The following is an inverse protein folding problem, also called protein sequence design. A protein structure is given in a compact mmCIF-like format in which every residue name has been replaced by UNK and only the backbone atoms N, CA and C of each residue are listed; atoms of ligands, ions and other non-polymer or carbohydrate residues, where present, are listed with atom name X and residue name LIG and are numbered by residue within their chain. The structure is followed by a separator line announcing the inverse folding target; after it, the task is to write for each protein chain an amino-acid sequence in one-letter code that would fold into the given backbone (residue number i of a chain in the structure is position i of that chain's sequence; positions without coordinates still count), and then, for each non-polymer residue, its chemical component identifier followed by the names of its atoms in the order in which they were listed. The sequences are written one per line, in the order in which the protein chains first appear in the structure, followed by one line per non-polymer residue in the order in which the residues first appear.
data_IF_625935343797
#
_entry.id   IF_625935343797
#
_cell.length_a   1.000
_cell.length_b   1.000
_cell.length_c   1.000
_cell.angle_alpha   90.00
_cell.angle_beta   90.00
_cell.angle_gamma   90.00
#
_symmetry.space_group_name_H-M   'P 1'
#
loop_
_entity.id
_entity.type
_entity.pdbx_description
1 polymer ?
#
# COMPACT_ATOMS: atom_id res chain seq x y z
N UNK A 1 -5.12 6.61 -6.79
CA UNK A 1 -4.74 6.68 -5.54
C UNK A 1 -3.59 5.33 -5.78
N UNK A 2 -2.09 5.09 -5.06
CA UNK A 2 -1.64 4.55 -5.14
C UNK A 2 -1.67 3.76 -3.65
N UNK A 3 -1.47 2.26 -3.85
CA UNK A 3 -1.63 1.34 -2.49
C UNK A 3 -0.28 0.37 -2.67
N UNK A 4 -0.23 -0.20 -1.30
CA UNK A 4 0.78 -0.76 -1.12
C UNK A 4 0.55 -2.63 -1.12
N UNK A 5 0.67 -3.47 -1.70
CA UNK A 5 -0.10 -4.89 -0.93
C UNK A 5 1.40 -5.65 -0.58
N UNK A 6 1.24 -6.15 0.31
CA UNK A 6 2.14 -7.33 0.68
C UNK A 6 2.20 -8.93 0.71
N UNK A 7 2.98 -9.55 -0.36
CA UNK A 7 2.38 -10.99 -1.12
C UNK A 7 3.22 -11.60 -0.32
N UNK A 8 3.29 -12.67 0.25
CA UNK A 8 4.65 -13.52 1.25
C UNK A 8 5.24 -14.48 -0.22
N UNK A 9 6.41 -14.35 -0.79
CA UNK A 9 7.25 -14.91 -1.44
C UNK A 9 7.53 -16.21 -1.54
N UNK A 10 8.02 -16.67 -0.16
CA UNK A 10 8.15 -17.83 0.85
C UNK A 10 9.74 -18.49 -0.39
N UNK A 11 10.62 -17.94 -0.67
CA UNK A 11 11.64 -17.78 -1.73
C UNK A 11 12.91 -17.24 -0.44
N UNK A 12 13.90 -18.03 -0.45
CA UNK A 12 15.31 -17.25 0.00
C UNK A 12 15.84 -16.29 -1.36
N UNK A 13 15.84 -14.77 -0.70
CA UNK A 13 16.93 -14.03 -1.32
C UNK A 13 18.14 -13.35 -0.73
N UNK A 14 18.29 -14.12 0.12
CA UNK A 14 19.76 -13.20 0.99
C UNK A 14 20.29 -13.45 0.50
N UNK A 15 21.15 -14.01 -0.73
CA UNK A 15 21.92 -13.47 -1.45
C UNK A 15 22.19 -12.79 -2.25
N UNK A 16 21.17 -12.69 -3.28
CA UNK A 16 20.42 -10.98 -3.84
C UNK A 16 20.19 -9.98 -2.86
N UNK A 17 19.83 -10.04 -1.34
CA UNK A 17 19.71 -9.10 -0.79
C UNK A 17 21.68 -8.17 -0.09
N UNK A 18 22.26 -9.20 -0.10
CA UNK A 18 23.73 -9.27 -0.14
C UNK A 18 24.05 -8.37 -1.07
N UNK A 19 24.10 -9.16 -1.84
CA UNK A 19 24.41 -8.23 -3.16
C UNK A 19 23.97 -6.70 -3.08
N UNK A 20 22.50 -6.88 -3.08
CA UNK A 20 21.78 -5.36 -3.24
C UNK A 20 22.78 -4.49 -2.19
N UNK A 21 22.63 -4.97 -1.07
CA UNK A 21 24.00 -4.31 -0.16
C UNK A 21 25.54 -3.39 -0.53
N UNK A 22 25.59 -4.20 -0.80
CA UNK A 22 26.99 -4.44 -1.19
C UNK A 22 27.06 -2.98 -2.65
N UNK A 23 26.09 -3.13 -3.49
CA UNK A 23 26.08 -2.05 -4.51
C UNK A 23 25.09 -0.74 -3.82
N UNK A 24 24.89 -0.95 -2.99
CA UNK A 24 23.93 0.39 -2.10
C UNK A 24 25.16 0.98 -1.50
N UNK A 25 26.06 0.25 -0.92
CA UNK A 25 27.75 0.66 -0.03
C UNK A 25 28.50 1.56 -0.92
N UNK A 26 28.71 0.83 -2.55
CA UNK A 26 29.14 1.64 -3.40
C UNK A 26 28.70 2.51 -4.18
N UNK A 27 27.39 2.79 -4.22
CA UNK A 27 26.43 3.84 -4.66
C UNK A 27 26.73 4.89 -3.34
N UNK A 28 27.00 4.81 -2.45
CA UNK A 28 27.30 5.79 -1.44
C UNK A 28 27.98 6.23 -1.47
N UNK A 29 29.48 5.63 -1.74
CA UNK A 29 30.78 6.25 -1.59
C UNK A 29 31.18 6.97 -3.12
N UNK A 30 31.04 6.36 -3.82
CA UNK A 30 31.13 6.64 -5.46
C UNK A 30 30.53 7.44 -6.21
N UNK A 31 28.85 7.64 -5.57
CA UNK A 31 27.80 8.33 -6.32
C UNK A 31 27.81 8.40 -8.06
N UNK A 32 28.06 6.60 -8.35
CA UNK A 32 27.97 6.31 -9.28
C UNK A 32 26.44 6.15 -10.18
N UNK A 33 25.97 6.40 -11.20
CA UNK A 33 24.90 5.84 -11.72
C UNK A 33 24.60 5.07 -12.85
N UNK A 34 25.84 4.60 -13.69
CA UNK A 34 26.36 3.38 -14.37
C UNK A 34 26.57 1.73 -13.65
N UNK A 35 25.37 1.20 -14.34
CA UNK A 35 25.35 -0.28 -13.73
C UNK A 35 26.75 -1.15 -13.93
N UNK A 36 27.46 -0.53 -14.82
CA UNK A 36 28.81 -1.30 -15.51
C UNK A 36 29.82 -1.47 -14.28
N UNK A 37 29.64 -0.18 -13.48
CA UNK A 37 30.42 -0.37 -12.36
C UNK A 37 30.24 -0.81 -11.55
N UNK A 38 29.09 -1.50 -11.00
CA UNK A 38 28.17 -2.91 -10.42
C UNK A 38 28.42 -3.94 -10.62
N UNK A 39 28.83 -3.96 -12.02
CA UNK A 39 28.40 -5.55 -12.78
C UNK A 39 29.56 -6.43 -11.87
N UNK A 40 30.34 -6.13 -11.65
CA UNK A 40 31.18 -7.30 -10.51
C UNK A 40 30.85 -8.02 -9.49
N UNK A 41 29.18 -7.27 -8.84
CA UNK A 41 29.02 -7.70 -7.63
C UNK A 41 28.17 -8.64 -7.96
N UNK A 42 27.48 -9.33 -9.69
CA UNK A 42 26.91 -10.30 -9.55
C UNK A 42 25.46 -9.93 -9.87
N UNK A 43 24.45 -9.09 -9.38
CA UNK A 43 23.23 -8.10 -9.25
C UNK A 43 22.74 -7.71 -10.56
N UNK A 44 21.67 -8.32 -10.75
CA UNK A 44 20.73 -8.13 -12.27
C UNK A 44 20.86 -6.73 -12.62
N UNK A 45 21.28 -6.16 -13.54
CA UNK A 45 21.48 -4.60 -14.11
C UNK A 45 19.80 -3.53 -13.86
N UNK A 46 18.76 -4.42 -14.12
CA UNK A 46 17.42 -3.60 -13.72
C UNK A 46 17.48 -3.32 -11.78
N UNK A 47 17.70 -3.91 -11.70
CA UNK A 47 17.53 -4.32 -10.18
C UNK A 47 18.59 -3.16 -9.40
N UNK A 48 20.15 -3.60 -9.84
CA UNK A 48 21.08 -2.56 -9.59
C UNK A 48 20.91 -1.15 -10.29
N UNK A 49 20.17 -1.16 -11.18
CA UNK A 49 19.87 0.31 -11.23
C UNK A 49 19.31 1.16 -10.53
N UNK A 50 18.36 0.61 -10.15
CA UNK A 50 16.88 0.77 -9.10
C UNK A 50 18.02 1.59 -7.71
N UNK A 51 18.96 0.92 -7.01
CA UNK A 51 19.34 0.78 -6.13
C UNK A 51 20.13 1.86 -6.22
N UNK A 52 21.41 2.02 -7.53
CA UNK A 52 21.92 3.07 -8.01
C UNK A 52 21.62 4.42 -7.88
N UNK A 53 20.25 4.68 -8.36
CA UNK A 53 18.96 5.95 -8.52
C UNK A 53 18.62 6.17 -6.91
N UNK A 54 18.40 5.39 -5.58
CA UNK A 54 18.04 5.29 -4.69
C UNK A 54 19.40 6.11 -3.88
N UNK A 55 20.46 5.40 -4.12
CA UNK A 55 21.40 5.94 -3.02
C UNK A 55 22.41 6.77 -3.74
N UNK A 56 22.97 7.12 -4.74
CA UNK A 56 23.52 7.91 -5.51
C UNK A 56 22.86 8.99 -5.77
N UNK A 57 21.90 9.57 -5.63
CA UNK A 57 21.76 10.63 -6.07
C UNK A 57 21.18 11.45 -4.70
N UNK A 58 20.96 11.02 -3.76
CA UNK A 58 20.68 11.30 -2.33
C UNK A 58 22.05 11.50 -1.58
N UNK A 59 22.71 12.67 -1.94
CA UNK A 59 24.01 13.19 -0.98
C UNK A 59 24.38 13.42 0.61
N UNK A 60 23.05 13.27 0.94
CA UNK A 60 22.78 13.37 2.70
C UNK A 60 23.03 11.64 3.18
N UNK A 61 22.95 11.04 2.94
CA UNK A 61 22.92 9.24 2.81
C UNK A 61 24.42 9.15 3.55
N UNK A 62 24.64 8.94 4.67
CA UNK A 62 26.05 8.82 4.86
C UNK A 62 26.09 7.01 5.47
N UNK A 63 25.06 6.60 5.69
CA UNK A 63 25.17 4.59 5.86
C UNK A 63 24.00 4.56 5.28
N UNK A 64 24.71 2.65 4.78
CA UNK A 64 23.58 2.17 4.52
C UNK A 64 22.35 1.22 5.21
N UNK A 65 21.68 1.44 5.58
CA UNK A 65 20.89 0.46 6.67
C UNK A 65 20.10 -0.95 5.95
N UNK A 66 19.06 -0.96 5.72
CA UNK A 66 17.98 -2.50 4.77
C UNK A 66 17.98 -1.73 3.49
N UNK A 67 18.24 -2.74 2.78
CA UNK A 67 18.26 -2.25 1.11
C UNK A 67 17.27 -3.58 0.39
N UNK A 68 16.02 -3.00 0.17
CA UNK A 68 14.97 -4.36 -0.45
C UNK A 68 15.89 -4.48 -2.26
N UNK A 69 15.10 -5.13 -2.92
CA UNK A 69 15.61 -5.51 -4.45
C UNK A 69 14.30 -4.55 -4.78
N UNK A 70 14.30 -3.34 -5.23
CA UNK A 70 13.72 -2.84 -5.99
C UNK A 70 13.13 -3.06 -7.29
N UNK A 71 12.11 -3.45 -7.95
CA UNK A 71 12.05 -3.98 -9.68
C UNK A 71 10.93 -3.23 -9.97
N UNK A 72 11.20 -2.27 -11.36
CA UNK A 72 10.56 -1.21 -11.76
C UNK A 72 9.47 -2.06 -12.62
N UNK A 73 8.28 -1.33 -12.62
CA UNK A 73 7.24 -1.64 -13.96
C UNK A 73 7.52 -2.41 -15.09
N UNK A 74 8.81 -1.95 -16.04
CA UNK A 74 9.48 -2.56 -16.99
C UNK A 74 9.64 -4.05 -16.91
N UNK A 75 10.08 -4.34 -15.66
CA UNK A 75 10.68 -5.82 -14.83
C UNK A 75 9.55 -6.59 -15.02
N UNK A 76 8.16 -6.18 -15.20
CA UNK A 76 6.96 -6.84 -14.14
C UNK A 76 6.22 -7.28 -15.39
N UNK A 77 5.30 -8.39 -15.61
CA UNK A 77 4.48 -9.03 -15.82
C UNK A 77 3.24 -9.47 -15.25
N UNK A 78 2.14 -9.13 -15.71
CA UNK A 78 0.90 -9.46 -14.99
C UNK A 78 0.25 -10.27 -15.84
N UNK A 79 -0.36 -11.35 -15.18
CA UNK A 79 -1.78 -11.67 -15.56
C UNK A 79 -2.91 -11.71 -15.12
N UNK A 80 -4.03 -10.91 -15.54
CA UNK A 80 -4.99 -10.65 -14.40
C UNK A 80 -5.88 -11.90 -14.29
N UNK A 81 -5.89 -13.02 -15.07
CA UNK A 81 -6.80 -13.84 -15.39
C UNK A 81 -6.74 -15.36 -14.27
N UNK A 82 -4.78 -15.35 -14.51
CA UNK A 82 -4.46 -16.32 -13.35
C UNK A 82 -4.31 -15.32 -12.03
N UNK A 83 -4.42 -14.17 -11.79
CA UNK A 83 -4.02 -13.71 -10.41
C UNK A 83 -2.59 -13.80 -10.78
N UNK A 84 -1.59 -13.56 -11.42
CA UNK A 84 -0.40 -13.98 -10.67
C UNK A 84 1.02 -12.45 -11.41
N UNK A 85 1.58 -12.36 -11.14
CA UNK A 85 2.53 -11.25 -11.18
C UNK A 85 4.17 -12.38 -11.54
N UNK A 86 4.71 -11.98 -12.47
CA UNK A 86 6.13 -12.73 -13.11
C UNK A 86 6.89 -11.98 -13.14
N UNK A 87 8.01 -11.92 -12.08
CA UNK A 87 9.48 -10.85 -12.13
C UNK A 87 9.89 -11.52 -12.97
N UNK A 88 10.48 -11.31 -14.19
CA UNK A 88 11.90 -12.12 -14.70
C UNK A 88 13.26 -12.06 -14.41
N UNK A 89 13.51 -11.09 -13.45
CA UNK A 89 14.87 -10.75 -13.22
C UNK A 89 15.42 -11.59 -12.01
N UNK A 90 14.01 -12.30 -11.10
CA UNK A 90 13.84 -12.62 -10.34
C UNK A 90 13.51 -14.54 -10.38
N UNK A 91 13.30 -14.47 -11.36
CA UNK A 91 12.49 -15.85 -12.14
C UNK A 91 11.27 -16.37 -11.35
N UNK A 92 10.68 -15.32 -10.56
CA UNK A 92 9.86 -15.37 -9.11
C UNK A 92 8.15 -15.20 -9.57
N UNK A 93 7.41 -16.12 -10.05
CA UNK A 93 5.95 -15.94 -9.60
C UNK A 93 5.14 -15.77 -8.47
N UNK A 94 4.38 -14.98 -8.80
CA UNK A 94 3.63 -14.10 -7.32
C UNK A 94 2.20 -14.73 -7.32
N UNK A 95 1.16 -15.40 -7.23
CA UNK A 95 -0.09 -15.23 -6.61
C UNK A 95 -0.55 -14.08 -6.08
N UNK A 96 -1.44 -13.46 -6.26
CA UNK A 96 -2.35 -12.30 -5.85
C UNK A 96 -4.00 -12.20 -5.26
N UNK A 97 -4.01 -12.03 -4.58
CA UNK A 97 -5.55 -11.63 -3.79
C UNK A 97 -6.20 -10.43 -3.54
N UNK A 98 -5.39 -9.55 -3.98
CA UNK A 98 -5.54 -8.04 -3.94
C UNK A 98 -6.58 -8.18 -5.03
N UNK A 99 -6.93 -6.70 -5.21
CA UNK A 99 -8.45 -6.47 -5.97
C UNK A 99 -7.74 -6.29 -7.77
N UNK A 100 -8.55 -6.43 -8.02
CA UNK A 100 -7.91 -6.71 -9.98
C UNK A 100 -8.71 -5.25 -10.77
N UNK A 101 -8.98 -4.62 -10.10
CA UNK A 101 -9.99 -3.03 -10.72
C UNK A 101 -8.09 -1.79 -10.68
N UNK A 102 -6.53 -2.58 -10.56
CA UNK A 102 -5.77 -1.27 -10.55
C UNK A 102 -5.10 -1.18 -12.27
N UNK A 103 -5.08 -0.02 -12.52
CA UNK A 103 -4.42 0.43 -13.53
C UNK A 103 -3.30 -0.33 -14.00
N UNK A 104 -2.66 -0.27 -13.18
CA UNK A 104 -1.19 -1.18 -13.23
C UNK A 104 -0.35 -1.23 -12.01
N UNK A 105 0.58 -1.91 -12.71
CA UNK A 105 1.59 -2.38 -11.09
C UNK A 105 2.97 -1.34 -11.51
N UNK A 106 3.20 -0.08 -10.28
CA UNK A 106 4.17 0.71 -10.37
C UNK A 106 5.61 0.02 -10.36
N UNK A 107 5.60 -0.47 -9.18
CA UNK A 107 6.84 -1.33 -8.92
C UNK A 107 6.39 -2.36 -7.37
N UNK A 108 7.56 -3.39 -7.25
CA UNK A 108 7.19 -4.39 -6.83
C UNK A 108 8.96 -4.00 -5.69
N UNK A 109 8.79 -4.11 -4.22
CA UNK A 109 9.93 -4.43 -3.93
C UNK A 109 9.97 -5.68 -3.09
N UNK A 110 11.01 -6.52 -3.04
CA UNK A 110 11.44 -7.35 -2.76
C UNK A 110 12.03 -7.40 -1.03
N UNK A 111 11.95 -7.97 0.08
CA UNK A 111 12.61 -7.74 1.16
C UNK A 111 13.10 -9.79 1.23
N UNK A 112 13.33 -9.98 3.02
CA UNK A 112 13.68 -11.15 3.32
C UNK A 112 12.20 -12.20 3.44
N UNK A 113 11.35 -11.58 3.23
CA UNK A 113 9.80 -12.23 3.58
C UNK A 113 9.00 -11.87 2.42
N UNK A 114 8.75 -10.80 1.96
CA UNK A 114 7.62 -10.34 1.25
C UNK A 114 7.82 -9.16 0.25
N UNK A 115 6.69 -9.49 -0.86
CA UNK A 115 6.95 -8.53 -1.88
C UNK A 115 6.05 -7.72 -1.69
N UNK A 116 6.26 -6.27 -1.56
CA UNK A 116 5.71 -4.86 -1.24
C UNK A 116 5.14 -4.83 -2.73
N UNK A 117 4.11 -5.08 -3.37
CA UNK A 117 3.44 -4.75 -4.79
C UNK A 117 2.96 -3.51 -4.91
N UNK A 118 3.41 -2.40 -5.16
CA UNK A 118 2.94 -1.09 -5.58
C UNK A 118 2.00 -1.09 -6.70
N UNK A 119 0.89 -0.25 -6.79
CA UNK A 119 -0.34 -0.60 -7.77
C UNK A 119 -1.00 0.78 -7.50
N UNK A 120 -1.71 1.32 -8.52
CA UNK A 120 -2.24 2.32 -9.21
C UNK A 120 -4.00 2.06 -9.21
N UNK A 121 -4.50 2.40 -8.00
CA UNK A 121 -6.04 2.47 -7.83
C UNK A 121 -6.79 3.52 -8.79
N UNK A 122 -7.57 3.60 -9.16
CA UNK A 122 -8.69 4.53 -9.92
C UNK A 122 -9.49 5.43 -8.68
N UNK A 123 -9.54 6.52 -8.51
CA UNK A 123 -9.91 7.14 -7.40
C UNK A 123 -11.11 7.45 -8.24
N UNK A 124 -12.67 7.22 -7.10
CA UNK A 124 -13.62 7.48 -7.65
C UNK A 124 -14.14 9.10 -7.10
N UNK A 125 -14.70 10.00 -8.27
CA UNK A 125 -14.93 11.10 -8.27
C UNK A 125 -14.55 11.34 -7.26
N UNK A 126 -14.68 12.90 -7.21
CA UNK A 126 -15.03 13.40 -5.53
C UNK A 126 -16.72 13.89 -5.63
N UNK A 127 -17.26 13.03 -4.89
CA UNK A 127 -19.03 14.02 -4.68
C UNK A 127 -18.87 15.04 -4.28
N UNK A 128 -19.00 16.02 -4.81
CA UNK A 128 -19.60 17.30 -4.64
C UNK A 128 -20.30 17.39 -3.56
N UNK A 129 -20.16 17.39 -2.16
CA UNK A 129 -21.98 17.33 -1.19
C UNK A 129 -23.02 18.18 -1.97
N UNK A 130 -24.10 17.85 -2.43
CA UNK A 130 -25.00 18.86 -2.55
C UNK A 130 -25.69 19.30 -1.52
N UNK A 131 -25.40 18.31 -0.36
CA UNK A 131 -26.86 18.47 0.61
C UNK A 131 -25.85 17.76 1.65
N UNK A 132 -25.82 18.28 3.44
CA UNK A 132 -25.24 17.49 4.55
C UNK A 132 -26.35 17.37 5.07
N UNK A 133 -26.33 16.07 6.30
CA UNK A 133 -26.99 16.05 7.56
C UNK A 133 -26.46 15.91 8.64
N UNK A 134 -27.12 16.77 9.70
CA UNK A 134 -26.50 16.92 10.72
C UNK A 134 -26.84 15.66 11.78
N UNK A 135 -26.15 14.87 12.58
CA UNK A 135 -26.40 13.68 13.12
C UNK A 135 -26.07 14.15 14.10
N UNK A 136 -26.60 14.16 15.32
CA UNK A 136 -26.39 14.27 16.93
C UNK A 136 -27.03 13.13 17.80
N UNK A 137 -25.64 12.15 17.96
CA UNK A 137 -26.26 10.96 18.99
C UNK A 137 -26.11 10.92 20.24
N UNK A 138 -25.43 12.12 20.73
CA UNK A 138 -26.04 12.83 22.25
C UNK A 138 -27.45 13.13 22.75
N UNK A 139 -28.31 12.43 22.45
CA UNK A 139 -29.84 13.19 22.73
C UNK A 139 -30.05 12.18 23.41
N UNK A 140 -30.45 13.05 24.98
CA UNK A 140 -31.47 12.30 26.04
C UNK A 140 -32.85 11.63 25.69
N UNK A 141 -32.86 10.47 25.73
CA UNK A 141 -34.74 9.51 25.30
C UNK A 141 -34.73 9.51 23.93
N UNK A 142 -33.58 9.29 23.28
CA UNK A 142 -33.93 9.27 21.56
C UNK A 142 -32.65 8.16 21.39
N UNK A 143 -32.36 8.02 20.35
CA UNK A 143 -31.25 7.13 19.45
C UNK A 143 -30.13 8.31 18.81
N UNK A 144 -30.85 9.48 18.12
CA UNK A 144 -30.04 10.33 17.13
C UNK A 144 -31.21 11.78 16.50
N UNK A 145 -30.95 12.90 16.76
CA UNK A 145 -31.82 13.61 16.06
C UNK A 145 -30.67 14.02 14.65
N UNK A 146 -31.60 14.24 13.55
CA UNK A 146 -30.72 14.04 12.21
C UNK A 146 -31.59 15.68 11.70
N UNK A 147 -30.86 16.57 11.39
CA UNK A 147 -31.30 17.65 10.89
C UNK A 147 -30.93 17.96 9.54
N UNK A 148 -32.23 18.17 9.14
CA UNK A 148 -31.83 18.24 7.44
C UNK A 148 -31.73 20.08 7.14
N UNK A 149 -30.51 21.02 7.24
CA UNK A 149 -30.71 22.36 6.82
C UNK A 149 -31.08 23.09 6.09
N UNK A 150 -31.06 22.42 4.70
CA UNK A 150 -32.01 22.86 3.28
C UNK A 150 -33.40 23.29 3.31
N UNK A 151 -34.40 21.82 4.38
CA UNK A 151 -35.63 22.39 4.72
C UNK A 151 -35.68 22.20 5.82
N UNK A 152 -35.24 22.57 6.71
CA UNK A 152 -35.14 22.91 8.08
C UNK A 152 -35.95 21.89 9.00
N UNK A 153 -36.28 20.91 8.39
CA UNK A 153 -36.84 19.59 9.15
C UNK A 153 -35.84 18.95 9.81
N UNK A 154 -35.78 18.42 10.91
CA UNK A 154 -35.60 18.07 12.26
C UNK A 154 -36.45 16.71 12.65
N UNK A 155 -35.33 15.43 12.58
CA UNK A 155 -36.12 14.01 13.21
C UNK A 155 -35.54 13.61 14.21
N UNK A 156 -36.28 13.01 15.00
CA UNK A 156 -35.76 12.65 16.20
C UNK A 156 -36.06 10.85 15.78
N UNK A 157 -35.26 10.08 16.08
CA UNK A 157 -34.95 9.16 15.67
C UNK A 157 -34.70 8.01 16.84
N UNK A 158 -35.77 6.68 16.93
CA UNK A 158 -35.99 6.20 18.18
C UNK A 158 -36.40 6.84 19.55
N UNK A 159 -37.57 7.58 19.17
CA UNK A 159 -38.49 8.25 20.29
C UNK A 159 -38.31 7.12 21.47
N UNK A 160 -38.79 5.79 21.11
CA UNK A 160 -39.48 4.67 22.14
C UNK A 160 -38.14 4.51 22.95
N UNK A 161 -36.84 4.65 22.75
CA UNK A 161 -35.47 4.01 23.12
C UNK A 161 -35.48 3.96 24.09
N UNK A 162 -35.70 5.01 25.44
CA UNK A 162 -35.88 4.96 26.69
C UNK A 162 -36.96 4.21 27.05
N UNK A 163 -38.31 4.22 26.23
CA UNK A 163 -39.10 3.81 27.34
C UNK A 163 -38.94 2.21 26.99
N UNK A 164 -38.65 1.63 26.17
CA UNK A 164 -38.29 0.38 26.12
C UNK A 164 -37.02 -0.41 26.76
N UNK A 165 -36.11 0.64 26.78
CA UNK A 165 -34.85 0.68 27.98
C UNK A 165 -35.28 0.20 29.60
N UNK A 166 -36.04 1.15 30.23
CA UNK A 166 -36.87 1.63 31.02
C UNK A 166 -37.87 0.18 31.45
N UNK A 167 -38.57 -0.09 30.32
CA UNK A 167 -39.48 -1.30 30.39
C UNK A 167 -38.96 -2.38 30.55
N UNK A 168 -37.64 -2.70 30.22
CA UNK A 168 -37.09 -4.59 30.24
C UNK A 168 -36.19 -4.05 30.67
N UNK A 169 -35.46 -3.16 31.59
CA UNK A 169 -34.75 -3.12 32.48
C UNK A 169 -34.43 -4.35 33.73
N UNK A 170 -35.52 -4.39 34.21
CA UNK A 170 -35.69 -5.65 35.27
C UNK A 170 -36.12 -6.61 34.90
N UNK A 171 -36.21 -7.06 33.69
CA UNK A 171 -36.59 -8.27 33.02
C UNK A 171 -35.09 -9.22 32.40
N UNK A 172 -34.27 -8.64 33.40
CA UNK A 172 -32.45 -9.00 32.62
C UNK A 172 -32.46 -9.71 34.02
N UNK A 173 -33.04 -10.12 35.11
CA UNK A 173 -32.70 -11.20 36.33
C UNK A 173 -32.71 -12.29 35.54
#
# INVERSE_FOLDING_TARGET
MILTFNVKHNRDFTDELKKARRVAEFAVRTHTLSSKDVKHFGLKSIIANQILRKYSRNKKIKKVGHVNLTIPNQGIRVDREKQEIYIPSLKLTLPYSFRNDFEKVNQIEVDEQYAHVSVTIPEKPVIQPQTWLGVDRNATGHIAVVANPQTGKVWKLGKKAKHIHDKYRESQE
#
